data_IF_600008366274
#
_entry.id   IF_600008366274
#
_cell.length_a   1.000
_cell.length_b   1.000
_cell.length_c   1.000
_cell.angle_alpha   90.00
_cell.angle_beta   90.00
_cell.angle_gamma   90.00
#
_symmetry.space_group_name_H-M   'P 1'
#
loop_
_entity.id
_entity.type
_entity.pdbx_description
1 polymer ?
#
# COMPACT_ATOMS: atom_id res chain seq x y z
N UNK A 1 -10.66 30.94 15.10
CA UNK A 1 -10.24 30.05 14.02
C UNK A 1 -10.96 28.57 14.10
N UNK A 2 -12.07 28.27 13.25
CA UNK A 2 -12.50 26.69 12.81
C UNK A 2 -11.54 25.83 12.29
N UNK A 3 -10.77 25.16 12.81
CA UNK A 3 -10.11 24.35 11.92
C UNK A 3 -11.28 22.91 11.62
N UNK A 4 -11.83 23.39 10.45
CA UNK A 4 -12.81 22.58 9.27
C UNK A 4 -11.47 21.19 9.10
N UNK A 5 -11.45 20.38 10.00
CA UNK A 5 -10.65 18.69 9.85
C UNK A 5 -11.55 18.31 8.38
N UNK A 6 -11.28 18.42 7.44
CA UNK A 6 -11.96 17.66 6.26
C UNK A 6 -12.27 15.87 6.85
N UNK A 7 -13.34 16.16 7.36
CA UNK A 7 -13.74 14.47 6.92
C UNK A 7 -13.95 13.81 5.61
N UNK A 8 -12.37 13.55 5.10
CA UNK A 8 -12.54 12.38 4.03
C UNK A 8 -13.01 11.26 4.54
N UNK A 9 -14.30 11.09 3.81
CA UNK A 9 -15.01 9.91 3.67
C UNK A 9 -14.41 8.69 3.33
N UNK A 10 -13.16 8.36 4.19
CA UNK A 10 -12.30 6.95 3.91
C UNK A 10 -13.50 5.05 4.03
N UNK A 11 -14.94 5.40 3.69
CA UNK A 11 -15.63 4.48 3.75
C UNK A 11 -15.92 4.00 2.66
N UNK A 12 -15.01 3.24 2.01
CA UNK A 12 -15.64 2.39 0.65
C UNK A 12 -15.53 1.44 1.39
N UNK A 13 -17.61 0.98 1.94
CA UNK A 13 -17.88 0.39 2.29
C UNK A 13 -17.55 -0.94 1.82
N UNK A 14 -16.55 -1.59 2.77
CA UNK A 14 -16.28 -3.03 2.05
C UNK A 14 -17.25 -4.09 2.36
N UNK A 15 -18.39 -3.80 2.83
CA UNK A 15 -19.68 -4.93 2.56
C UNK A 15 -20.05 -4.78 1.04
N UNK A 16 -20.18 -3.76 0.64
CA UNK A 16 -20.72 -3.64 -1.14
C UNK A 16 -19.40 -4.40 -2.00
N UNK A 17 -18.31 -4.86 -1.63
CA UNK A 17 -17.58 -5.18 -2.45
C UNK A 17 -17.78 -7.33 -2.55
N UNK A 18 -17.95 -7.65 -3.18
CA UNK A 18 -18.35 -9.29 -2.71
C UNK A 18 -16.87 -9.88 -2.71
N UNK A 19 -16.49 -10.76 -2.03
CA UNK A 19 -15.08 -11.55 -1.35
C UNK A 19 -14.38 -12.23 -2.49
N UNK A 20 -15.49 -12.61 -2.90
CA UNK A 20 -14.77 -13.30 -4.62
C UNK A 20 -14.28 -12.45 -5.59
N UNK A 21 -14.53 -11.15 -5.79
CA UNK A 21 -13.98 -9.87 -6.24
C UNK A 21 -12.42 -9.81 -5.87
N UNK A 22 -12.77 -9.37 -4.63
CA UNK A 22 -11.25 -9.47 -3.82
C UNK A 22 -10.44 -10.62 -3.97
N UNK A 23 -10.96 -12.28 -4.59
CA UNK A 23 -10.14 -13.10 -4.66
C UNK A 23 -9.58 -12.90 -5.88
N UNK A 24 -10.40 -12.75 -6.79
CA UNK A 24 -10.13 -12.80 -8.48
C UNK A 24 -9.09 -11.65 -8.42
N UNK A 25 -9.44 -10.74 -8.04
CA UNK A 25 -8.32 -9.49 -7.89
C UNK A 25 -6.71 -10.13 -7.42
N UNK A 26 -6.92 -10.60 -6.30
CA UNK A 26 -5.89 -10.96 -5.61
C UNK A 26 -4.91 -12.10 -6.80
N UNK A 27 -5.66 -13.24 -6.82
CA UNK A 27 -5.34 -14.41 -7.63
C UNK A 27 -4.82 -14.05 -9.09
N UNK A 28 -5.05 -12.79 -9.55
CA UNK A 28 -5.18 -12.32 -11.10
C UNK A 28 -3.03 -11.15 -10.84
N UNK A 29 -3.62 -10.47 -9.61
CA UNK A 29 -2.38 -9.60 -9.72
C UNK A 29 -1.16 -10.42 -8.53
N UNK A 30 -0.93 -11.80 -8.00
CA UNK A 30 -0.32 -11.93 -7.20
C UNK A 30 1.12 -12.21 -8.12
N UNK A 31 1.07 -13.41 -9.23
CA UNK A 31 2.23 -13.20 -10.28
C UNK A 31 2.87 -12.33 -10.48
N UNK A 32 2.01 -11.09 -11.27
CA UNK A 32 2.85 -10.16 -11.63
C UNK A 32 3.45 -9.36 -10.36
N UNK A 33 2.74 -9.01 -9.00
CA UNK A 33 3.54 -8.74 -7.99
C UNK A 33 5.13 -9.70 -7.94
N UNK A 34 4.61 -10.90 -8.01
CA UNK A 34 5.63 -11.49 -7.43
C UNK A 34 6.68 -11.42 -8.60
N UNK A 35 7.15 -11.24 -9.89
CA UNK A 35 7.64 -11.40 -10.85
C UNK A 35 8.09 -9.80 -10.47
N UNK A 36 7.19 -8.72 -10.68
CA UNK A 36 8.24 -7.47 -9.91
C UNK A 36 9.33 -7.32 -9.26
N UNK A 37 8.80 -8.09 -7.52
CA UNK A 37 9.15 -8.19 -6.63
C UNK A 37 10.79 -8.70 -6.35
N UNK A 38 10.83 -9.99 -7.79
CA UNK A 38 12.28 -10.60 -8.08
C UNK A 38 12.55 -10.27 -8.79
N UNK A 39 12.31 -9.01 -9.19
CA UNK A 39 13.12 -8.21 -10.37
C UNK A 39 13.93 -7.19 -9.61
N UNK A 40 15.18 -6.95 -10.37
CA UNK A 40 16.17 -6.09 -9.88
C UNK A 40 15.85 -4.42 -9.52
N UNK A 41 14.94 -3.46 -10.80
CA UNK A 41 14.03 -2.97 -10.13
C UNK A 41 12.98 -2.67 -8.97
N UNK A 42 12.40 -3.69 -8.69
CA UNK A 42 11.34 -4.03 -8.27
C UNK A 42 12.01 -4.31 -6.12
N UNK A 43 13.63 -4.92 -6.27
CA UNK A 43 14.35 -5.02 -5.17
C UNK A 43 14.69 -3.75 -4.38
N UNK A 44 15.70 -2.83 -5.65
CA UNK A 44 15.97 -1.11 -5.53
C UNK A 44 15.31 -0.41 -5.30
N UNK A 45 13.97 -0.32 -5.68
CA UNK A 45 12.97 0.53 -5.00
C UNK A 45 12.26 0.01 -3.33
N UNK A 46 12.64 -0.93 -3.26
CA UNK A 46 12.22 -1.92 -1.84
C UNK A 46 13.27 -1.39 -0.83
N UNK A 47 14.53 -1.69 -1.03
CA UNK A 47 15.70 -1.12 -0.16
C UNK A 47 16.16 0.37 -0.44
N UNK A 48 15.46 0.87 -1.02
CA UNK A 48 15.06 2.88 -0.67
C UNK A 48 14.06 3.09 0.12
N UNK A 49 12.60 2.06 -0.08
CA UNK A 49 11.87 2.30 0.87
C UNK A 49 12.34 2.23 2.05
N UNK A 50 12.41 1.05 2.29
CA UNK A 50 13.51 0.43 3.73
C UNK A 50 14.38 1.64 4.06
N UNK A 51 15.41 1.85 3.30
CA UNK A 51 15.92 3.03 4.53
C UNK A 51 15.13 4.33 4.55
N UNK A 52 14.22 4.95 3.83
CA UNK A 52 13.91 6.09 3.74
C UNK A 52 12.74 5.81 5.51
N UNK A 53 11.95 4.80 5.43
CA UNK A 53 11.50 3.97 6.67
C UNK A 53 11.80 4.11 7.90
N UNK A 54 13.45 3.84 7.73
CA UNK A 54 14.44 4.07 8.84
C UNK A 54 14.73 5.22 9.26
N UNK A 55 14.96 5.78 8.58
CA UNK A 55 15.29 7.59 8.48
C UNK A 55 14.07 8.18 9.13
N UNK A 56 13.10 8.16 8.96
CA UNK A 56 11.56 8.70 9.16
C UNK A 56 11.37 8.12 10.44
N UNK A 57 11.52 6.79 11.11
CA UNK A 57 11.72 6.00 12.59
C UNK A 57 12.56 6.85 13.09
N UNK A 58 13.83 6.95 13.18
CA UNK A 58 14.97 7.73 13.46
C UNK A 58 14.53 9.52 14.30
N UNK A 59 13.78 9.89 12.87
CA UNK A 59 13.52 11.60 12.95
C UNK A 59 12.26 11.56 13.63
N UNK A 60 11.85 10.68 14.78
CA UNK A 60 10.70 11.12 15.25
C UNK A 60 11.00 10.81 17.11
N UNK A 61 12.07 10.43 17.44
CA UNK A 61 12.30 10.58 19.05
C UNK A 61 13.50 11.52 19.42
#
# INVERSE_FOLDING_TARGET
>A
MNAEKTNIPNSVDATEIPEYVFESLARSLLPVIQKYYESEDGKKVFAEWKAKKENTECAST
#
